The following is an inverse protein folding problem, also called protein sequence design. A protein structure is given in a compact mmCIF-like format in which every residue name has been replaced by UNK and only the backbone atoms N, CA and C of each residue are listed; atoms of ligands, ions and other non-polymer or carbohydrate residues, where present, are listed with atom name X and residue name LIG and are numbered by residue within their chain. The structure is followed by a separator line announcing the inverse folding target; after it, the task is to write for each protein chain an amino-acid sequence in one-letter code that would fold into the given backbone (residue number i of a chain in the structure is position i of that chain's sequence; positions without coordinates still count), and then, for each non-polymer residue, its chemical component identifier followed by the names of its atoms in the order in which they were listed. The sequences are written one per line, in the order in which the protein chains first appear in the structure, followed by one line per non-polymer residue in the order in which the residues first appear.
data_IF_304562261016
#
_entry.id   IF_304562261016
#
_cell.length_a   1.000
_cell.length_b   1.000
_cell.length_c   1.000
_cell.angle_alpha   90.00
_cell.angle_beta   90.00
_cell.angle_gamma   90.00
#
_symmetry.space_group_name_H-M   'P 1'
#
loop_
_entity.id
_entity.type
_entity.pdbx_description
1 polymer ?
#
# COMPACT_ATOMS: atom_id res chain seq x y z
N UNK A 1 2.47 -15.16 -11.80
CA UNK A 1 2.78 -14.73 -10.66
C UNK A 1 3.69 -13.87 -9.91
N UNK A 2 3.10 -12.77 -9.31
CA UNK A 2 4.26 -11.98 -8.82
C UNK A 2 4.48 -12.00 -7.61
N UNK A 3 4.44 -12.86 -6.88
CA UNK A 3 4.77 -13.17 -5.10
C UNK A 3 6.51 -12.88 -5.12
N UNK A 4 7.20 -13.21 -6.48
CA UNK A 4 8.31 -13.06 -6.10
C UNK A 4 9.08 -11.47 -6.02
N UNK A 5 8.52 -11.17 -7.25
CA UNK A 5 8.45 -9.40 -7.65
C UNK A 5 8.46 -8.63 -6.34
N UNK A 6 7.37 -9.01 -5.73
CA UNK A 6 6.95 -8.29 -4.64
C UNK A 6 7.97 -8.21 -3.77
N UNK A 7 8.93 -8.50 -3.32
CA UNK A 7 9.65 -8.23 -2.38
C UNK A 7 10.86 -7.82 -2.61
N UNK A 8 10.40 -6.99 -4.25
CA UNK A 8 11.57 -5.60 -4.85
C UNK A 8 11.43 -4.26 -4.65
N UNK A 9 9.58 -4.59 -4.01
CA UNK A 9 9.21 -3.20 -3.82
C UNK A 9 10.41 -2.61 -2.41
N UNK A 10 10.59 -1.26 -2.93
CA UNK A 10 11.16 -0.23 -1.57
C UNK A 10 10.27 1.03 -1.37
N UNK A 11 9.23 1.20 -2.26
CA UNK A 11 8.68 2.02 -1.78
C UNK A 11 7.59 2.19 -0.42
N UNK A 12 7.51 2.88 0.24
CA UNK A 12 6.61 2.76 1.48
C UNK A 12 4.80 2.07 0.97
N UNK A 13 4.58 1.11 1.46
CA UNK A 13 3.85 0.19 1.14
C UNK A 13 2.33 -0.29 2.26
N UNK A 14 1.46 0.17 2.42
CA UNK A 14 0.00 0.03 3.19
C UNK A 14 -0.58 -1.24 2.40
N UNK A 15 -1.03 -2.30 3.03
CA UNK A 15 -1.58 -3.07 2.36
C UNK A 15 -3.15 -3.30 3.07
N UNK A 16 -4.38 -3.17 2.27
CA UNK A 16 -5.44 -2.83 3.16
C UNK A 16 -6.50 -4.10 2.93
N UNK A 17 -6.54 -5.19 3.69
CA UNK A 17 -8.01 -6.65 3.19
C UNK A 17 -8.51 -6.96 3.81
N UNK A 18 -9.70 -7.40 3.65
CA UNK A 18 -11.09 -7.85 4.39
C UNK A 18 -10.82 -8.83 4.98
N UNK A 19 -11.37 -8.80 6.42
CA UNK A 19 -10.99 -10.10 7.08
C UNK A 19 -12.00 -11.50 6.61
N UNK A 20 -13.27 -11.08 5.94
CA UNK A 20 -14.51 -11.78 5.82
C UNK A 20 -14.20 -12.37 4.25
N UNK A 21 -13.16 -11.58 3.34
CA UNK A 21 -12.91 -12.40 2.13
C UNK A 21 -12.35 -13.47 1.82
N UNK A 22 -13.48 -13.83 0.84
CA UNK A 22 -13.81 -15.67 0.46
C UNK A 22 -12.84 -15.85 -0.95
N UNK A 23 -12.30 -15.12 -1.64
CA UNK A 23 -11.70 -14.69 -2.77
C UNK A 23 -10.38 -14.20 -2.65
N UNK A 24 -10.35 -13.21 -1.76
CA UNK A 24 -9.09 -12.57 -1.80
C UNK A 24 -8.99 -12.63 -0.32
N UNK A 25 -8.35 -13.92 0.36
CA UNK A 25 -8.73 -14.01 1.48
C UNK A 25 -7.51 -13.19 2.44
N UNK A 26 -7.63 -12.85 3.74
CA UNK A 26 -7.36 -11.98 4.59
C UNK A 26 -5.49 -12.60 4.60
N UNK A 27 -5.20 -13.93 4.73
CA UNK A 27 -3.65 -14.80 4.29
C UNK A 27 -3.20 -14.35 3.50
N UNK A 28 -3.89 -13.25 2.18
CA UNK A 28 -3.07 -13.67 0.94
C UNK A 28 -2.21 -11.66 1.46
N UNK A 29 -3.59 -11.22 1.92
CA UNK A 29 -3.03 -9.98 2.13
C UNK A 29 -1.66 -9.83 3.38
N UNK A 30 -2.16 -10.53 4.61
CA UNK A 30 -0.83 -11.23 5.34
C UNK A 30 0.61 -11.82 4.78
N UNK A 31 0.48 -12.24 3.49
CA UNK A 31 1.59 -12.77 2.61
C UNK A 31 2.19 -11.79 1.64
N UNK A 32 1.34 -10.65 1.50
CA UNK A 32 1.78 -10.15 0.57
C UNK A 32 2.61 -9.18 1.60
N UNK A 33 2.09 -8.13 2.67
CA UNK A 33 2.33 -7.58 3.51
C UNK A 33 4.11 -8.07 3.93
N UNK A 34 4.23 -9.08 4.73
CA UNK A 34 5.13 -10.17 4.82
C UNK A 34 6.11 -9.75 3.53
N UNK A 35 5.84 -9.96 2.66
CA UNK A 35 7.30 -10.23 1.64
C UNK A 35 7.63 -8.63 1.14
N UNK A 36 6.90 -7.76 1.57
CA UNK A 36 7.35 -6.40 1.25
C UNK A 36 8.05 -5.84 2.03
N UNK A 37 9.45 -5.11 2.33
CA UNK A 37 9.83 -5.24 3.12
C UNK A 37 9.47 -3.79 3.82
N UNK A 38 9.40 -3.26 4.79
CA UNK A 38 8.52 -2.36 5.81
C UNK A 38 7.02 -2.20 5.13
N UNK A 39 6.59 -2.99 4.62
CA UNK A 39 4.91 -3.07 4.50
C UNK A 39 4.52 -3.00 5.74
N UNK A 40 2.90 -1.91 5.80
CA UNK A 40 2.30 -1.82 6.82
C UNK A 40 1.06 -2.87 6.42
N UNK A 41 0.06 -3.86 7.49
CA UNK A 41 -0.97 -4.14 6.72
C UNK A 41 -2.30 -3.44 8.13
N UNK A 42 -3.22 -3.61 7.33
CA UNK A 42 -4.33 -2.95 7.95
C UNK A 42 -5.47 -4.54 7.49
N UNK A 43 -6.13 -5.20 8.22
CA UNK A 43 -7.25 -5.93 8.15
C UNK A 43 -8.58 -4.89 8.67
N UNK A 44 -9.83 -4.69 7.59
CA UNK A 44 -10.62 -4.31 8.10
C UNK A 44 -12.04 -4.94 8.03
N UNK A 45 -13.31 -5.31 9.09
CA UNK A 45 -14.25 -5.63 8.63
C UNK A 45 -15.04 -5.72 7.62
N UNK A 46 -15.08 -6.61 6.72
CA UNK A 46 -15.69 -6.89 5.25
C UNK A 46 -15.50 -7.52 4.74
N UNK A 47 -15.51 -7.80 3.10
CA UNK A 47 -15.07 -8.55 2.50
C UNK A 47 -13.90 -7.89 0.92
N UNK A 48 -14.62 -8.09 -0.17
CA UNK A 48 -13.66 -7.17 -1.57
C UNK A 48 -12.98 -6.38 -1.65
N UNK A 49 -14.62 -5.13 -1.14
CA UNK A 49 -14.45 -3.87 -1.47
C UNK A 49 -14.64 -3.00 -0.70
N UNK A 50 -13.62 -3.12 0.45
CA UNK A 50 -13.23 -1.82 1.72
C UNK A 50 -13.55 -0.73 1.24
N UNK A 51 -13.41 -0.23 0.21
CA UNK A 51 -13.70 1.33 0.15
C UNK A 51 -15.16 1.25 -0.16
N UNK A 52 -16.18 0.59 -0.44
CA UNK A 52 -17.36 0.78 -0.32
C UNK A 52 -18.12 0.09 0.66
N UNK A 53 -17.48 -0.98 1.73
CA UNK A 53 -17.72 -1.14 2.62
C UNK A 53 -17.65 -0.72 4.03
N UNK A 54 -16.32 0.01 4.03
CA UNK A 54 -15.86 0.60 5.05
C UNK A 54 -15.54 1.78 4.73
N UNK A 55 -16.34 2.75 4.19
CA UNK A 55 -15.13 4.04 3.37
C UNK A 55 -14.34 4.87 4.41
N UNK A 56 -14.82 5.17 5.44
CA UNK A 56 -14.61 5.98 6.19
C UNK A 56 -13.19 5.14 7.18
N UNK A 57 -12.96 4.14 7.43
CA UNK A 57 -11.94 3.27 8.02
C UNK A 57 -10.59 3.54 6.59
N UNK A 58 -11.38 2.75 6.15
CA UNK A 58 -10.29 2.68 4.40
C UNK A 58 -9.83 4.13 3.97
N UNK A 59 -10.50 5.20 3.96
CA UNK A 59 -9.96 6.73 3.65
C UNK A 59 -9.29 6.83 4.93
N UNK A 60 -9.41 6.78 5.91
CA UNK A 60 -8.44 7.15 7.28
C UNK A 60 -7.39 6.55 6.87
N UNK A 61 -7.63 5.85 6.96
CA UNK A 61 -6.01 4.50 6.59
C UNK A 61 -5.23 4.79 5.74
N UNK A 62 -5.93 5.11 4.57
CA UNK A 62 -5.15 5.65 3.15
C UNK A 62 -4.75 6.93 3.20
N UNK A 63 -5.13 7.96 4.04
CA UNK A 63 -4.88 9.81 3.70
C UNK A 63 -3.72 9.59 5.50
N UNK A 64 -3.70 8.83 6.26
CA UNK A 64 -3.09 8.62 7.17
C UNK A 64 -2.05 7.84 6.72
N UNK A 65 -1.60 7.20 5.87
CA UNK A 65 -0.52 6.78 5.10
C UNK A 65 -0.01 7.39 4.47
N UNK A 66 -0.82 8.05 3.65
CA UNK A 66 0.05 9.27 2.80
C UNK A 66 0.64 10.22 3.58
N UNK A 67 0.04 10.81 4.45
CA UNK A 67 0.24 12.18 5.39
C UNK A 67 1.53 11.67 5.86
N UNK A 68 2.02 10.22 6.59
CA UNK A 68 2.76 9.77 7.25
C UNK A 68 4.21 9.84 6.13
N UNK A 69 3.69 9.72 5.11
CA UNK A 69 5.00 9.21 4.07
C UNK A 69 5.16 10.59 3.78
N UNK A 70 6.76 11.23 4.04
CA UNK A 70 7.58 12.11 2.89
C UNK A 70 7.69 12.21 1.80
N UNK A 71 7.02 13.23 1.03
CA UNK A 71 6.54 13.49 -0.27
C UNK A 71 8.02 13.30 -0.92
N UNK A 72 8.20 12.26 -1.85
CA UNK A 72 9.51 12.05 -2.49
C UNK A 72 9.80 13.29 -3.34
N UNK A 73 9.48 14.46 -3.66
CA UNK A 73 9.62 15.34 -4.33
C UNK A 73 11.19 15.98 -4.25
N UNK A 74 12.60 15.56 -3.39
CA UNK A 74 13.44 15.54 -2.82
C UNK A 74 14.27 14.92 -4.04
N UNK A 75 13.68 13.81 -4.67
CA UNK A 75 14.41 13.02 -5.28
C UNK A 75 14.55 13.01 -7.04
N UNK A 76 13.67 13.94 -7.39
CA UNK A 76 13.54 14.71 -8.88
C UNK A 76 14.12 16.01 -9.38
N UNK A 77 15.46 15.71 -8.83
CA UNK A 77 16.50 17.31 -9.45
C UNK A 77 16.40 17.14 -10.73
N UNK A 78 15.15 18.42 -10.81
CA UNK A 78 15.04 19.26 -12.21
C UNK A 78 16.36 19.63 -12.63
N UNK A 79 17.44 18.38 -13.45
CA UNK A 79 18.02 18.84 -14.44
C UNK A 79 18.04 19.45 -15.53
N UNK A 80 17.59 20.97 -15.92
CA UNK A 80 17.64 21.52 -16.71
C UNK A 80 19.26 21.64 -17.58
N UNK A 81 19.89 21.14 -18.66
CA UNK A 81 20.69 21.44 -18.75
C UNK A 81 20.92 22.70 -18.93
N UNK A 82 22.46 23.05 -19.04
CA UNK A 82 22.74 24.71 -18.70
C UNK A 82 22.47 24.31 -20.84
N UNK A 83 22.36 25.84 -21.16
CA UNK A 83 23.13 25.70 -23.02
C UNK A 83 24.34 26.31 -23.06
N UNK A 84 24.82 25.62 -23.97
CA UNK A 84 26.28 26.17 -24.20
C UNK A 84 27.06 27.72 -24.33
#
# INVERSE_FOLDING_TARGET
DLRRPISLITAPTLVIGGEDDKVTLASHSEAIAAAIPGAELLLLPGVHLLNVEQPMEFMEAVLGFLGAVPNSEAAVSNHLPAPC
#
